data_IF_364315137021
#
_entry.id   IF_364315137021
#
_cell.length_a   1.000
_cell.length_b   1.000
_cell.length_c   1.000
_cell.angle_alpha   90.00
_cell.angle_beta   90.00
_cell.angle_gamma   90.00
#
_symmetry.space_group_name_H-M   'P 1'
#
loop_
_entity.id
_entity.type
_entity.pdbx_description
1 polymer ?
#
# COMPACT_ATOMS: atom_id res chain seq x y z
N UNK A 1 3.15 4.25 8.50
CA UNK A 1 3.12 3.64 9.78
C UNK A 1 3.51 2.68 10.60
N UNK A 2 2.13 2.54 11.61
CA UNK A 2 3.08 2.04 12.98
C UNK A 2 2.49 1.07 13.11
N UNK A 3 3.36 0.21 13.79
CA UNK A 3 2.20 -1.13 14.34
C UNK A 3 3.18 -1.50 16.16
N UNK A 4 2.22 -2.21 16.93
CA UNK A 4 2.78 -2.82 18.19
C UNK A 4 2.21 -3.99 18.60
N UNK A 5 3.33 -4.95 18.24
CA UNK A 5 2.75 -6.34 18.69
C UNK A 5 4.05 -6.92 19.61
N UNK A 6 3.58 -7.96 20.36
CA UNK A 6 4.30 -9.05 20.97
C UNK A 6 5.92 -9.12 20.25
N UNK A 7 6.70 -9.41 21.31
CA UNK A 7 8.36 -9.91 20.58
C UNK A 7 8.03 -11.02 20.63
N UNK A 8 8.78 -11.60 19.23
CA UNK A 8 8.56 -12.82 18.70
C UNK A 8 7.29 -13.34 18.42
N UNK A 9 6.13 -13.07 18.35
CA UNK A 9 5.22 -13.34 17.17
C UNK A 9 4.98 -12.68 15.97
N UNK A 10 5.33 -13.39 14.82
CA UNK A 10 5.61 -12.55 13.45
C UNK A 10 4.42 -12.32 12.78
N UNK A 11 4.27 -11.20 12.11
CA UNK A 11 3.07 -10.76 11.94
C UNK A 11 3.21 -10.87 10.50
N UNK A 12 2.16 -10.51 9.59
CA UNK A 12 1.97 -10.28 7.85
C UNK A 12 1.44 -8.39 8.20
N UNK A 13 2.21 -7.83 7.64
CA UNK A 13 0.99 -6.18 6.73
C UNK A 13 0.87 -6.18 5.68
N UNK A 14 -0.10 -6.30 5.21
CA UNK A 14 -0.80 -6.30 3.92
C UNK A 14 -1.60 -4.68 3.58
N UNK A 15 -1.74 -4.38 2.42
CA UNK A 15 -2.10 -3.59 1.62
C UNK A 15 -3.28 -3.72 0.30
N UNK A 16 -4.62 -3.23 0.63
CA UNK A 16 -5.45 -3.33 -0.22
C UNK A 16 -5.22 -3.14 -1.78
N UNK A 17 -6.12 -2.90 -2.54
CA UNK A 17 -5.59 -2.53 -4.13
C UNK A 17 -6.36 -1.52 -3.71
N UNK A 18 -7.10 -0.61 -2.78
CA UNK A 18 -7.56 0.36 -3.17
C UNK A 18 -8.96 0.27 -3.47
N UNK A 19 -9.66 1.23 -3.32
CA UNK A 19 -11.40 1.15 -3.92
C UNK A 19 -11.84 1.69 -5.75
N UNK A 20 -10.09 1.74 -5.95
CA UNK A 20 -10.49 2.57 -7.26
C UNK A 20 -9.33 1.68 -8.48
N UNK A 21 -9.56 0.45 -8.00
CA UNK A 21 -8.28 -0.55 -8.83
C UNK A 21 -8.92 -0.90 -9.92
N UNK A 22 -8.02 -1.01 -10.97
CA UNK A 22 -8.27 -1.90 -12.03
C UNK A 22 -7.32 -2.96 -11.84
N UNK A 23 -8.03 -4.27 -11.81
CA UNK A 23 -7.05 -5.88 -11.14
C UNK A 23 -6.47 -5.62 -9.82
N UNK A 24 -4.81 -5.57 -10.31
CA UNK A 24 -3.95 -4.86 -9.25
C UNK A 24 -3.54 -3.76 -9.43
N UNK A 25 -3.27 -2.84 -10.53
CA UNK A 25 -3.43 -1.45 -10.42
C UNK A 25 -4.47 -0.80 -9.74
N UNK A 26 -3.48 -0.01 -8.57
CA UNK A 26 -3.69 0.90 -7.99
C UNK A 26 -4.53 2.22 -8.87
N UNK A 27 -5.32 2.79 -8.29
CA UNK A 27 -6.01 4.31 -9.08
C UNK A 27 -6.29 5.09 -8.31
N UNK A 28 -5.94 6.50 -8.98
CA UNK A 28 -6.44 7.10 -7.49
C UNK A 28 -7.63 8.59 -8.73
N UNK A 29 -8.87 8.68 -8.37
CA UNK A 29 -9.73 9.18 -8.92
C UNK A 29 -10.53 10.69 -8.25
N UNK A 30 -10.73 11.18 -9.01
CA UNK A 30 -11.38 12.48 -8.74
C UNK A 30 -13.26 12.43 -8.89
N UNK A 31 -13.46 13.66 -8.43
CA UNK A 31 -15.25 13.71 -8.67
C UNK A 31 -15.80 12.75 -9.63
N UNK A 32 -15.30 13.72 -10.94
CA UNK A 32 -15.89 13.24 -12.23
C UNK A 32 -15.54 11.78 -12.63
N UNK A 33 -15.05 10.71 -12.09
CA UNK A 33 -14.61 9.41 -12.49
C UNK A 33 -13.17 9.23 -13.06
N UNK A 34 -12.56 10.37 -13.43
CA UNK A 34 -11.23 10.27 -14.17
C UNK A 34 -10.09 9.61 -12.99
N UNK A 35 -9.31 8.84 -13.47
CA UNK A 35 -8.56 8.53 -12.79
C UNK A 35 -6.63 7.84 -13.08
N UNK A 36 -5.71 8.67 -12.22
CA UNK A 36 -4.40 7.78 -12.64
C UNK A 36 -4.07 6.83 -11.63
N UNK A 37 -3.17 6.05 -12.41
CA UNK A 37 -2.37 5.29 -11.54
C UNK A 37 -1.55 5.97 -11.10
N UNK A 38 -0.96 4.86 -9.59
CA UNK A 38 -0.26 5.22 -8.78
C UNK A 38 0.38 3.58 -8.32
N UNK A 39 1.33 3.63 -7.66
CA UNK A 39 1.84 2.31 -6.79
C UNK A 39 2.13 2.40 -5.49
N UNK A 40 1.65 1.94 -4.50
CA UNK A 40 2.51 1.47 -2.88
C UNK A 40 3.21 0.72 -3.36
N UNK A 41 4.76 1.08 -2.40
CA UNK A 41 6.10 0.14 -2.58
C UNK A 41 6.62 -0.23 -0.91
N UNK A 42 7.62 -1.12 -0.96
CA UNK A 42 7.81 -1.14 0.44
C UNK A 42 9.54 -0.60 0.36
N UNK A 43 10.01 -0.01 -0.67
CA UNK A 43 11.36 0.29 -0.92
C UNK A 43 11.27 1.55 -1.54
N UNK A 44 12.21 2.79 -1.29
CA UNK A 44 12.26 4.11 -2.84
C UNK A 44 12.79 4.01 -3.72
N UNK A 45 13.04 2.74 -4.02
CA UNK A 45 13.87 2.42 -5.78
C UNK A 45 12.11 1.76 -6.16
N UNK A 46 11.27 1.58 -5.77
CA UNK A 46 9.73 1.45 -6.72
C UNK A 46 10.20 0.22 -7.16
N UNK A 47 10.94 -0.87 -5.94
CA UNK A 47 11.17 -2.15 -6.87
C UNK A 47 10.45 -3.36 -6.26
N UNK A 48 10.06 -3.21 -4.84
CA UNK A 48 8.95 -4.48 -4.30
C UNK A 48 7.50 -3.36 -3.99
N UNK A 49 6.54 -3.88 -4.48
CA UNK A 49 5.11 -3.75 -4.20
C UNK A 49 4.73 -3.95 -2.62
N UNK A 50 4.07 -3.41 -2.28
CA UNK A 50 3.16 -3.50 -0.63
C UNK A 50 1.74 -3.91 -1.61
N UNK A 51 1.61 -5.20 -1.40
CA UNK A 51 0.01 -5.60 -1.80
C UNK A 51 -0.65 -6.85 -0.36
N UNK A 52 -1.21 -7.57 -1.13
CA UNK A 52 -2.02 -8.28 0.02
C UNK A 52 -1.56 -9.53 -0.09
N UNK A 53 -1.78 -10.72 0.75
CA UNK A 53 -1.80 -12.08 0.73
C UNK A 53 -1.96 -12.94 -0.40
N UNK A 54 -3.03 -12.23 -0.92
CA UNK A 54 -3.64 -13.16 -2.56
C UNK A 54 -2.50 -12.81 -3.34
N UNK A 55 -1.93 -11.36 -3.84
CA UNK A 55 -1.00 -11.25 -4.58
C UNK A 55 0.39 -11.68 -4.30
N UNK A 56 0.89 -12.26 -2.69
CA UNK A 56 1.89 -12.28 -2.74
C UNK A 56 2.94 -11.35 -2.53
N UNK A 57 1.94 -9.94 -1.95
CA UNK A 57 3.18 -8.93 -2.12
C UNK A 57 3.13 -8.35 -0.95
N UNK A 58 2.75 -9.19 0.57
CA UNK A 58 2.62 -8.55 1.71
C UNK A 58 3.76 -8.54 2.37
N UNK A 59 4.41 -7.49 3.40
CA UNK A 59 4.82 -7.67 4.43
C UNK A 59 5.17 -8.41 5.39
N UNK A 60 6.24 -9.60 5.26
CA UNK A 60 6.30 -10.21 6.79
C UNK A 60 7.25 -10.26 7.70
N UNK A 61 6.95 -9.62 8.53
CA UNK A 61 7.70 -9.39 9.62
C UNK A 61 8.30 -10.83 10.67
N UNK A 62 9.43 -11.41 10.85
CA UNK A 62 9.66 -12.48 11.18
C UNK A 62 10.05 -12.58 12.40
N UNK A 63 10.48 -11.45 12.79
CA UNK A 63 11.14 -11.69 14.16
C UNK A 63 11.09 -10.09 14.42
N UNK A 64 9.79 -9.86 15.20
CA UNK A 64 9.62 -8.09 15.88
C UNK A 64 10.49 -8.07 17.23
N UNK A 65 10.39 -7.10 17.52
CA UNK A 65 11.63 -6.66 18.82
C UNK A 65 10.47 -6.27 20.06
N UNK A 66 9.34 -6.52 19.64
CA UNK A 66 7.95 -5.85 20.41
C UNK A 66 7.82 -4.16 20.57
N UNK A 67 7.29 -4.09 21.11
CA UNK A 67 6.83 -2.41 21.29
C UNK A 67 5.87 -1.63 19.87
N UNK A 68 6.18 -0.80 19.74
CA UNK A 68 5.77 -0.22 18.77
C UNK A 68 7.02 0.00 17.49
N UNK A 69 6.14 -0.18 16.42
CA UNK A 69 7.39 -0.61 15.16
C UNK A 69 6.98 0.33 13.89
N UNK A 70 8.02 0.77 13.48
CA UNK A 70 7.44 1.81 12.53
C UNK A 70 7.84 1.47 10.96
N UNK A 71 6.87 1.65 10.05
CA UNK A 71 7.22 1.17 8.93
C UNK A 71 6.78 2.01 7.64
N UNK A 72 7.77 2.57 6.55
CA UNK A 72 7.56 3.08 5.15
C UNK A 72 6.81 3.03 4.33
N UNK A 73 5.84 3.49 3.97
CA UNK A 73 4.88 3.23 2.71
C UNK A 73 5.42 4.32 2.04
N UNK A 74 5.81 4.11 0.81
CA UNK A 74 6.62 4.77 -0.30
C UNK A 74 5.15 5.32 -1.59
N UNK A 75 4.68 5.98 -1.72
CA UNK A 75 3.90 6.22 -2.56
C UNK A 75 4.74 6.52 -3.76
N UNK A 76 3.85 6.08 -5.15
CA UNK A 76 4.87 6.81 -6.75
C UNK A 76 3.17 6.87 -7.74
N UNK A 77 3.18 7.84 -8.13
CA UNK A 77 2.56 8.33 -9.00
C UNK A 77 3.05 8.59 -10.92
N UNK A 78 3.41 7.37 -11.31
CA UNK A 78 3.94 7.51 -12.50
C UNK A 78 3.81 8.67 -13.80
N UNK A 79 4.82 8.86 -14.47
CA UNK A 79 4.60 9.69 -15.56
C UNK A 79 3.58 9.15 -16.41
N UNK A 80 2.31 9.75 -16.63
CA UNK A 80 1.44 9.45 -17.41
C UNK A 80 0.56 10.37 -18.28
N UNK A 81 -0.63 10.65 -18.88
CA UNK A 81 -1.17 11.16 -19.11
C UNK A 81 -2.14 11.85 -18.40
N UNK A 82 -2.42 12.99 -18.12
CA UNK A 82 -3.26 13.48 -17.03
C UNK A 82 -4.99 13.42 -17.78
N UNK A 83 -5.38 12.59 -17.09
CA UNK A 83 -7.29 12.53 -17.36
C UNK A 83 -8.11 13.54 -17.06
N UNK A 84 -7.71 14.57 -16.12
CA UNK A 84 -8.50 15.36 -15.42
C UNK A 84 -8.02 16.59 -14.46
N UNK A 85 -8.23 17.23 -13.99
CA UNK A 85 -7.96 18.03 -12.77
C UNK A 85 -9.12 18.06 -11.38
N UNK A 86 -8.36 18.76 -10.70
CA UNK A 86 -9.02 19.10 -9.27
C UNK A 86 -8.05 17.75 -8.33
N UNK A 87 -8.92 17.52 -7.15
CA UNK A 87 -8.23 16.25 -6.28
C UNK A 87 -8.63 14.95 -6.46
N UNK A 88 -7.72 14.23 -6.82
CA UNK A 88 -7.85 12.77 -6.91
C UNK A 88 -7.50 12.03 -5.44
N UNK A 89 -7.78 10.77 -5.25
CA UNK A 89 -8.01 10.03 -4.01
C UNK A 89 -8.46 8.82 -4.06
N UNK A 90 -7.81 8.05 -3.23
CA UNK A 90 -8.28 6.51 -3.05
C UNK A 90 -8.39 6.03 -1.54
N UNK A 91 -8.84 5.22 -0.79
CA UNK A 91 -8.67 4.40 -0.05
C UNK A 91 -8.16 3.11 0.39
N UNK A 92 -7.24 2.98 0.86
CA UNK A 92 -6.35 1.32 1.21
C UNK A 92 -6.57 1.54 2.56
N UNK A 93 -7.11 0.02 2.41
CA UNK A 93 -7.07 -0.76 3.94
C UNK A 93 -5.78 -1.49 4.41
N UNK A 94 -5.50 -1.49 5.11
CA UNK A 94 -3.84 -2.16 5.57
C UNK A 94 -4.63 -2.80 6.38
N UNK A 95 -4.33 -4.53 6.73
CA UNK A 95 -4.26 -5.14 7.27
C UNK A 95 -3.14 -5.97 8.06
N UNK A 96 -3.35 -6.17 9.64
CA UNK A 96 -2.06 -6.64 10.11
C UNK A 96 -2.51 -8.15 10.61
N UNK A 97 -2.07 -9.03 10.76
CA UNK A 97 -2.12 -10.44 10.87
C UNK A 97 -0.89 -11.31 11.36
N UNK A 98 -1.50 -11.70 12.63
CA UNK A 98 -0.60 -12.60 13.28
C UNK A 98 -0.72 -13.82 13.89
#
# INVERSE_FOLDING_TARGET
LTTRCPAGTAFTLAMGNGNHASGNQRQLCNDEGQCLRYGLWQDAAATQRWGDWRSGDALVVAHPTGGTQSFTVYGEVPAQPLSGTGEFIDDVIITLTY
#
